data_IF_397968612981
#
_entry.id   IF_397968612981
#
_cell.length_a   1.000
_cell.length_b   1.000
_cell.length_c   1.000
_cell.angle_alpha   90.00
_cell.angle_beta   90.00
_cell.angle_gamma   90.00
#
_symmetry.space_group_name_H-M   'P 1'
#
loop_
_entity.id
_entity.type
_entity.pdbx_description
1 polymer ?
#
# COMPACT_ATOMS: atom_id res chain seq x y z
N UNK A 1 29.31 39.29 -14.16
CA UNK A 1 27.85 39.71 -14.78
C UNK A 1 28.07 39.80 -16.42
N UNK A 2 27.43 39.31 -16.93
CA UNK A 2 27.27 39.79 -18.71
C UNK A 2 26.43 41.01 -18.42
N UNK A 3 26.70 41.47 -19.78
CA UNK A 3 25.54 43.05 -20.21
C UNK A 3 24.05 42.06 -20.63
N UNK A 4 23.32 41.33 -20.81
CA UNK A 4 22.22 40.54 -21.09
C UNK A 4 21.47 40.62 -19.88
N UNK A 5 22.58 40.14 -18.97
CA UNK A 5 21.83 40.27 -17.46
C UNK A 5 21.72 41.09 -16.80
N UNK A 6 22.84 42.12 -16.61
CA UNK A 6 22.39 43.82 -16.47
C UNK A 6 21.58 44.19 -17.13
N UNK A 7 21.25 44.18 -18.29
CA UNK A 7 19.73 44.75 -18.89
C UNK A 7 18.40 44.19 -18.54
N UNK A 8 18.38 42.97 -18.69
CA UNK A 8 17.24 42.19 -18.02
C UNK A 8 16.41 42.57 -16.55
N UNK A 9 17.92 42.89 -15.48
CA UNK A 9 17.33 43.88 -14.63
C UNK A 9 16.96 44.76 -14.60
N UNK A 10 17.89 45.67 -15.32
CA UNK A 10 17.16 47.16 -15.39
C UNK A 10 15.84 47.40 -16.00
N UNK A 11 15.78 46.12 -16.74
CA UNK A 11 14.33 46.25 -17.38
C UNK A 11 13.10 45.74 -16.37
N UNK A 12 13.43 44.96 -15.31
CA UNK A 12 12.70 44.54 -14.30
C UNK A 12 12.52 45.76 -13.30
N UNK A 13 13.76 46.01 -12.90
CA UNK A 13 13.22 47.61 -11.74
C UNK A 13 12.71 48.80 -12.28
N UNK A 14 12.56 48.78 -14.03
CA UNK A 14 11.99 50.05 -14.68
C UNK A 14 10.61 49.91 -14.76
N UNK A 15 10.18 48.15 -14.63
CA UNK A 15 8.61 47.74 -14.66
C UNK A 15 7.98 47.50 -13.01
N UNK A 16 8.81 48.17 -12.43
CA UNK A 16 8.52 47.97 -10.60
C UNK A 16 8.83 46.79 -10.06
N UNK A 17 9.35 45.94 -10.09
CA UNK A 17 10.48 45.00 -9.23
C UNK A 17 10.93 45.60 -8.07
N UNK A 18 10.91 45.54 -7.14
CA UNK A 18 11.45 46.16 -5.57
C UNK A 18 12.37 45.07 -5.15
N UNK A 19 11.66 43.63 -5.23
CA UNK A 19 12.60 42.75 -4.99
C UNK A 19 13.60 42.11 -5.78
N UNK A 20 14.71 42.32 -4.98
CA UNK A 20 16.02 41.98 -5.37
C UNK A 20 16.49 40.22 -5.36
N UNK A 21 15.72 39.54 -4.03
CA UNK A 21 15.59 38.15 -3.69
C UNK A 21 14.97 37.41 -5.20
N UNK A 22 15.68 36.21 -5.71
CA UNK A 22 14.98 35.28 -6.70
C UNK A 22 13.10 34.97 -6.68
N UNK A 23 12.76 34.82 -7.63
CA UNK A 23 11.62 34.30 -7.43
C UNK A 23 11.40 32.45 -7.05
N UNK A 24 10.01 32.20 -6.69
CA UNK A 24 10.44 30.68 -6.15
C UNK A 24 10.33 30.34 -7.50
N UNK A 25 11.39 29.65 -7.61
CA UNK A 25 11.62 27.92 -8.35
C UNK A 25 11.00 27.14 -8.24
N UNK A 26 10.05 27.00 -10.14
CA UNK A 26 9.39 25.66 -9.97
C UNK A 26 10.44 24.80 -9.43
N UNK A 27 10.08 24.10 -8.84
CA UNK A 27 10.33 22.75 -8.41
C UNK A 27 10.26 21.60 -9.36
N UNK A 28 10.90 20.35 -9.39
CA UNK A 28 10.83 19.39 -10.01
C UNK A 28 9.64 18.63 -9.75
N UNK A 29 8.76 18.54 -10.96
CA UNK A 29 7.24 18.25 -10.67
C UNK A 29 7.43 16.33 -10.01
N UNK A 30 6.63 16.87 -8.64
CA UNK A 30 7.04 15.63 -8.00
C UNK A 30 6.59 14.41 -8.92
N UNK A 31 6.92 13.15 -8.81
CA UNK A 31 7.22 11.92 -9.85
C UNK A 31 4.90 11.55 -8.94
N UNK A 32 5.16 11.68 -7.37
CA UNK A 32 4.20 11.82 -7.00
C UNK A 32 2.75 13.10 -6.92
N UNK A 33 1.89 12.35 -8.39
CA UNK A 33 0.51 13.82 -8.62
C UNK A 33 -0.46 13.09 -7.76
N UNK A 34 -1.52 14.38 -6.78
CA UNK A 34 -2.06 14.29 -6.22
C UNK A 34 -3.50 13.19 -7.18
N UNK A 35 -3.81 13.40 -8.66
CA UNK A 35 -3.97 12.57 -8.89
C UNK A 35 -3.96 10.79 -9.15
N UNK A 36 -2.56 10.75 -8.79
CA UNK A 36 -2.17 8.97 -8.96
C UNK A 36 -2.86 8.69 -7.57
N UNK A 37 -2.29 9.31 -6.61
CA UNK A 37 -2.52 9.11 -5.21
C UNK A 37 -3.95 8.73 -4.91
N UNK A 38 -5.05 9.54 -5.40
CA UNK A 38 -6.13 9.55 -5.46
C UNK A 38 -6.46 8.18 -6.43
N UNK A 39 -5.99 7.59 -7.15
CA UNK A 39 -6.28 6.40 -8.43
C UNK A 39 -5.97 5.49 -7.35
N UNK A 40 -5.05 5.09 -6.53
CA UNK A 40 -4.55 4.14 -5.87
C UNK A 40 -5.49 3.86 -4.69
N UNK A 41 -5.72 5.15 -3.92
CA UNK A 41 -6.59 5.08 -3.17
C UNK A 41 -7.84 4.19 -3.62
N UNK A 42 -8.87 4.73 -4.50
CA UNK A 42 -10.09 4.17 -4.92
C UNK A 42 -9.44 2.77 -5.55
N UNK A 43 -8.55 2.32 -6.29
CA UNK A 43 -7.98 1.07 -6.43
C UNK A 43 -8.39 0.10 -4.98
N UNK A 44 -7.36 0.61 -3.95
CA UNK A 44 -7.56 -0.05 -2.85
C UNK A 44 -8.99 -0.22 -1.44
N UNK A 45 -9.25 0.90 -2.06
CA UNK A 45 -11.02 0.94 -1.13
C UNK A 45 -11.94 -0.22 -1.79
N UNK A 46 -11.71 -0.27 -3.01
CA UNK A 46 -12.45 -1.16 -4.27
C UNK A 46 -12.32 -2.45 -3.87
N UNK A 47 -11.11 -3.08 -3.47
CA UNK A 47 -10.64 -4.62 -2.63
C UNK A 47 -9.42 -4.45 -1.87
N UNK A 48 -9.98 -4.43 -0.53
CA UNK A 48 -9.66 -4.05 0.63
C UNK A 48 -8.41 -5.64 1.01
N UNK A 49 -8.16 -6.42 -0.32
CA UNK A 49 -7.35 -7.33 0.12
C UNK A 49 -6.38 -7.02 -0.95
N UNK A 50 -5.98 -6.18 -1.83
CA UNK A 50 -5.06 -5.63 -2.73
C UNK A 50 -3.51 -6.52 -2.46
N UNK A 51 -2.67 -6.92 -3.14
CA UNK A 51 -1.26 -6.92 -2.79
C UNK A 51 -0.62 -5.81 -3.71
N UNK A 52 0.67 -5.76 -3.20
CA UNK A 52 1.47 -4.67 -3.98
C UNK A 52 1.81 -5.25 -5.45
N UNK A 53 1.68 -6.60 -5.56
CA UNK A 53 2.33 -7.19 -7.11
C UNK A 53 0.72 -6.84 -7.73
N UNK A 54 -0.44 -6.60 -7.24
CA UNK A 54 -1.37 -6.37 -8.18
C UNK A 54 -1.63 -5.44 -9.05
N UNK A 55 -0.98 -3.79 -7.84
CA UNK A 55 -1.16 -2.44 -8.18
C UNK A 55 0.24 -2.18 -9.14
N UNK A 56 1.09 -2.92 -9.26
CA UNK A 56 1.99 -2.99 -10.24
C UNK A 56 1.76 -3.97 -11.53
N UNK A 57 0.88 -4.57 -11.18
CA UNK A 57 0.39 -5.23 -13.00
C UNK A 57 -1.00 -4.60 -13.15
N UNK A 58 -1.52 -3.23 -12.64
CA UNK A 58 -2.63 -2.49 -12.88
C UNK A 58 -1.80 -0.99 -13.34
N UNK A 59 -0.80 -0.75 -12.30
CA UNK A 59 0.40 0.53 -12.93
C UNK A 59 1.75 0.05 -13.19
N UNK A 60 2.02 0.02 -14.65
CA UNK A 60 2.97 -0.78 -15.46
C UNK A 60 4.08 0.69 -14.99
N UNK A 61 3.47 1.80 -15.54
CA UNK A 61 4.87 2.78 -15.61
C UNK A 61 5.22 3.48 -14.25
N UNK A 62 4.89 2.66 -13.11
CA UNK A 62 5.00 3.01 -11.45
C UNK A 62 5.90 1.74 -11.02
N UNK A 63 6.96 2.36 -10.55
CA UNK A 63 7.85 1.28 -9.45
C UNK A 63 7.16 0.80 -8.39
N UNK A 64 7.48 -0.76 -8.09
CA UNK A 64 6.98 -1.30 -6.99
C UNK A 64 7.26 -0.37 -5.59
N UNK A 65 8.93 -0.12 -5.63
CA UNK A 65 9.14 1.11 -4.35
C UNK A 65 8.32 2.40 -4.44
N UNK A 66 8.33 2.73 -5.67
CA UNK A 66 6.94 4.26 -5.47
C UNK A 66 5.64 3.83 -4.82
N UNK A 67 5.11 2.68 -5.65
CA UNK A 67 3.92 2.03 -5.13
C UNK A 67 3.74 1.62 -3.31
N UNK A 68 4.74 1.10 -2.99
CA UNK A 68 4.83 1.04 -1.65
C UNK A 68 4.62 2.05 -0.88
N UNK A 69 5.54 3.57 -1.20
CA UNK A 69 5.76 4.74 -0.21
C UNK A 69 4.48 5.58 -0.65
N UNK A 70 3.79 5.36 -1.83
CA UNK A 70 2.73 6.06 -1.66
C UNK A 70 1.62 5.56 -0.78
N UNK A 71 1.44 3.89 -0.26
CA UNK A 71 0.20 3.43 0.24
C UNK A 71 0.63 3.11 1.66
N UNK A 72 1.77 3.60 1.82
CA UNK A 72 2.63 3.76 3.67
C UNK A 72 2.99 5.13 3.96
N UNK A 73 3.46 5.30 3.15
CA UNK A 73 3.81 7.41 3.62
C UNK A 73 2.59 8.27 3.13
N UNK A 74 2.31 8.34 1.98
CA UNK A 74 1.17 8.85 1.61
C UNK A 74 -1.02 8.34 1.91
N UNK A 75 -0.83 7.46 1.96
CA UNK A 75 -2.37 6.50 2.01
C UNK A 75 -2.37 6.11 3.64
N UNK A 76 -1.03 6.01 4.00
CA UNK A 76 -0.81 5.46 5.78
C UNK A 76 -1.74 4.15 5.84
N UNK A 77 -1.95 2.98 4.63
CA UNK A 77 -2.22 2.23 4.94
C UNK A 77 -1.34 0.96 5.62
N UNK A 78 -1.98 0.29 6.46
CA UNK A 78 -1.05 -0.85 7.20
C UNK A 78 -1.70 -2.65 6.69
N UNK A 79 -0.66 -2.98 6.07
CA UNK A 79 -0.87 -4.56 5.87
C UNK A 79 -0.82 -5.31 7.50
N UNK A 80 -2.47 -5.71 7.17
CA UNK A 80 -2.76 -6.92 7.93
C UNK A 80 -2.61 -8.19 8.15
N UNK A 81 -2.01 -8.86 8.88
CA UNK A 81 -2.44 -10.71 9.03
C UNK A 81 -3.33 -10.54 9.84
N UNK A 82 -4.62 -11.65 8.58
CA UNK A 82 -5.90 -12.17 9.23
C UNK A 82 -5.25 -13.15 10.69
N UNK A 83 -6.17 -13.63 11.55
CA UNK A 83 -5.83 -14.41 12.70
C UNK A 83 -6.44 -15.36 12.09
N UNK A 84 -6.04 -16.52 12.14
CA UNK A 84 -6.26 -17.79 11.51
C UNK A 84 -7.33 -18.08 13.25
N UNK A 85 -8.71 -18.17 12.67
CA UNK A 85 -9.75 -18.41 13.47
C UNK A 85 -9.96 -20.09 13.07
N UNK A 86 -9.76 -20.89 14.09
CA UNK A 86 -9.99 -22.29 14.17
C UNK A 86 -11.40 -22.34 13.73
N UNK A 87 -12.00 -23.02 12.38
CA UNK A 87 -13.18 -23.39 11.62
C UNK A 87 -14.09 -24.59 12.67
N UNK A 88 -14.81 -23.99 13.36
CA UNK A 88 -15.78 -24.68 14.24
C UNK A 88 -16.33 -25.84 13.68
N UNK A 89 -15.74 -26.49 13.05
CA UNK A 89 -16.24 -28.33 12.75
C UNK A 89 -17.09 -29.07 13.86
N UNK A 90 -17.95 -29.09 14.09
CA UNK A 90 -18.15 -30.21 15.30
C UNK A 90 -18.17 -31.61 14.64
N UNK A 91 -16.80 -32.08 14.70
CA UNK A 91 -16.58 -34.05 14.15
C UNK A 91 -17.45 -34.57 14.76
N UNK A 92 -18.56 -34.98 14.59
CA UNK A 92 -19.04 -36.15 15.37
C UNK A 92 -18.89 -37.63 15.32
N UNK A 93 -17.70 -37.85 15.72
CA UNK A 93 -17.28 -39.72 15.61
C UNK A 93 -18.18 -40.17 16.31
N UNK A 94 -18.39 -41.15 15.79
CA UNK A 94 -18.95 -42.48 15.88
C UNK A 94 -17.91 -43.80 16.06
N UNK A 95 -17.46 -44.41 17.18
CA UNK A 95 -16.92 -45.32 17.57
C UNK A 95 -17.83 -46.18 18.08
N UNK A 96 -18.23 -47.44 18.10
CA UNK A 96 -18.96 -48.30 19.09
C UNK A 96 -20.30 -48.08 19.19
N UNK A 97 -20.79 -47.44 18.51
CA UNK A 97 -22.37 -46.93 18.81
C UNK A 97 -22.62 -45.69 19.77
N UNK A 98 -21.06 -45.49 20.05
CA UNK A 98 -21.78 -44.39 21.59
C UNK A 98 -20.91 -43.01 20.65
N UNK A 99 -21.59 -41.72 20.92
CA UNK A 99 -20.88 -40.52 20.12
C UNK A 99 -19.95 -40.40 21.44
N UNK A 100 -18.50 -39.79 21.74
CA UNK A 100 -17.15 -39.82 22.27
C UNK A 100 -16.78 -38.13 21.61
N UNK A 101 -16.78 -37.32 22.26
CA UNK A 101 -16.33 -36.17 21.88
C UNK A 101 -15.21 -36.22 22.50
N UNK A 102 -14.17 -35.70 21.67
CA UNK A 102 -12.65 -35.95 21.40
C UNK A 102 -11.78 -34.28 21.21
N UNK A 103 -11.34 -34.20 22.14
CA UNK A 103 -10.80 -32.68 21.34
C UNK A 103 -9.65 -32.61 20.74
N UNK A 104 -10.42 -31.56 19.79
CA UNK A 104 -9.58 -31.55 18.79
C UNK A 104 -8.16 -31.29 18.30
N UNK A 105 -7.42 -31.08 19.98
CA UNK A 105 -6.16 -31.23 19.91
C UNK A 105 -5.16 -32.16 19.84
N UNK A 106 -5.96 -33.60 19.46
CA UNK A 106 -5.03 -34.98 19.50
C UNK A 106 -5.55 -34.99 17.83
N UNK A 107 -6.66 -35.03 17.19
CA UNK A 107 -6.54 -35.23 15.67
C UNK A 107 -5.59 -34.34 14.95
N UNK A 108 -5.50 -32.86 15.51
CA UNK A 108 -5.09 -31.65 14.55
C UNK A 108 -3.39 -32.04 14.59
N UNK A 109 -2.93 -32.77 15.65
CA UNK A 109 -1.42 -32.83 15.88
C UNK A 109 -0.79 -33.84 15.01
N UNK A 110 -1.81 -34.69 14.33
CA UNK A 110 -1.00 -35.81 13.19
C UNK A 110 -1.61 -35.59 11.94
N UNK A 111 -2.16 -34.58 11.83
CA UNK A 111 -2.68 -33.90 10.25
C UNK A 111 -1.88 -32.32 9.50
N UNK A 112 -1.30 -31.80 10.76
CA UNK A 112 -1.11 -30.67 9.98
C UNK A 112 0.13 -30.33 9.76
N UNK A 113 1.28 -31.23 10.00
CA UNK A 113 2.29 -30.96 9.57
C UNK A 113 2.80 -30.99 7.75
N UNK A 114 1.86 -31.17 7.21
CA UNK A 114 2.18 -31.61 5.39
C UNK A 114 1.23 -30.46 5.21
N UNK A 115 0.11 -29.53 5.49
CA UNK A 115 -0.40 -28.55 4.25
C UNK A 115 0.03 -27.45 4.51
N UNK A 116 0.73 -26.61 5.48
CA UNK A 116 1.36 -25.56 6.59
C UNK A 116 1.59 -24.41 5.30
N UNK A 117 1.78 -24.40 4.62
CA UNK A 117 2.78 -23.61 3.27
C UNK A 117 1.99 -22.95 2.02
N UNK A 118 1.14 -23.05 1.47
CA UNK A 118 0.95 -22.87 0.12
C UNK A 118 -0.24 -21.78 0.13
N UNK A 119 -0.98 -21.03 0.50
CA UNK A 119 -1.57 -19.81 0.30
C UNK A 119 -1.02 -18.50 1.02
N UNK A 120 -0.29 -17.92 0.44
CA UNK A 120 0.44 -16.73 0.91
C UNK A 120 0.19 -15.71 0.33
N UNK A 121 -1.35 -15.16 0.70
CA UNK A 121 -1.81 -13.65 0.27
C UNK A 121 -1.86 -13.09 1.45
N UNK A 122 -1.39 -11.81 1.28
CA UNK A 122 -1.43 -10.79 2.52
C UNK A 122 -1.97 -9.63 2.32
N UNK A 123 -3.52 -9.79 3.10
CA UNK A 123 -3.81 -8.69 2.64
C UNK A 123 -4.09 -7.25 3.40
N UNK A 124 -3.93 -5.97 2.76
CA UNK A 124 -3.49 -4.69 3.19
C UNK A 124 -4.84 -3.89 3.18
N UNK A 125 -5.39 -3.94 4.95
CA UNK A 125 -5.79 -2.26 4.50
C UNK A 125 -6.92 -2.59 6.47
N UNK A 126 -5.76 -1.26 7.41
CA UNK A 126 -6.51 -0.38 8.18
C UNK A 126 -5.54 0.65 7.68
N UNK A 127 -6.64 1.79 7.61
CA UNK A 127 -6.17 3.33 7.77
C UNK A 127 -6.40 3.26 9.31
N UNK A 128 -5.36 4.20 9.88
CA UNK A 128 -5.44 4.48 11.30
C UNK A 128 -5.86 5.87 11.50
#
# INVERSE_FOLDING_TARGET
MSEGTVWKWVRMFNQGRENVHDEERSGCPSLITEELVRCIDEKVRTNMRFAISDLSMNFQNISRSLLHEIVTEHLHYKKLCSRWVPKTYVHRTFKNGKPKEQPWSVCWFKSQAAEFCEAGDVAISAKI
#
